data_IF_309635653612
#
_entry.id   IF_309635653612
#
_cell.length_a   1.000
_cell.length_b   1.000
_cell.length_c   1.000
_cell.angle_alpha   90.00
_cell.angle_beta   90.00
_cell.angle_gamma   90.00
#
_symmetry.space_group_name_H-M   'P 1'
#
loop_
_entity.id
_entity.type
_entity.pdbx_description
1 polymer ?
#
# COMPACT_ATOMS: atom_id res chain seq x y z
N UNK A 1 -9.04 15.29 24.03
CA UNK A 1 -9.26 14.18 24.82
C UNK A 1 -10.00 13.16 23.85
N UNK A 2 -9.85 11.64 23.18
CA UNK A 2 -10.85 11.05 22.99
C UNK A 2 -12.61 10.50 23.78
N UNK A 3 -13.48 10.57 23.02
CA UNK A 3 -14.39 10.10 24.03
C UNK A 3 -14.44 8.35 23.86
N UNK A 4 -15.52 8.14 24.47
CA UNK A 4 -15.77 6.75 24.58
C UNK A 4 -16.07 6.02 23.27
N UNK A 5 -17.06 6.43 22.39
CA UNK A 5 -17.15 5.80 21.10
C UNK A 5 -15.92 6.27 20.16
N UNK A 6 -15.39 7.16 19.92
CA UNK A 6 -14.17 7.56 19.24
C UNK A 6 -13.09 6.22 19.59
N UNK A 7 -12.83 5.88 20.95
CA UNK A 7 -11.76 4.95 21.44
C UNK A 7 -12.24 3.85 20.78
N UNK A 8 -13.50 3.28 20.79
CA UNK A 8 -14.04 1.93 20.73
C UNK A 8 -14.04 1.62 19.11
N UNK A 9 -14.34 2.58 18.41
CA UNK A 9 -14.27 2.52 16.96
C UNK A 9 -12.70 1.87 16.71
N UNK A 10 -11.97 3.13 17.22
CA UNK A 10 -10.81 2.26 16.93
C UNK A 10 -9.95 1.58 17.22
N UNK A 11 -10.24 0.82 18.39
CA UNK A 11 -10.20 -0.45 18.44
C UNK A 11 -10.96 -1.80 17.38
N UNK A 12 -11.99 -1.43 17.21
CA UNK A 12 -12.87 -2.87 16.25
C UNK A 12 -12.12 -2.24 15.02
N UNK A 13 -11.70 -1.13 14.45
CA UNK A 13 -11.27 -0.80 13.15
C UNK A 13 -9.85 -1.73 13.07
N UNK A 14 -9.24 -1.18 14.53
CA UNK A 14 -7.87 -1.71 14.08
C UNK A 14 -7.42 -3.37 13.60
N UNK A 15 -9.02 -3.89 14.28
CA UNK A 15 -8.67 -5.36 13.83
C UNK A 15 -9.53 -5.45 13.03
N UNK A 16 -10.19 -5.39 12.18
CA UNK A 16 -11.29 -4.84 10.81
C UNK A 16 -9.86 -4.63 9.58
N UNK A 17 -9.34 -3.31 9.79
CA UNK A 17 -9.08 -2.73 9.13
C UNK A 17 -8.31 -3.40 8.07
N UNK A 18 -8.36 -3.64 6.44
CA UNK A 18 -7.82 -4.02 5.79
C UNK A 18 -8.17 -3.26 4.34
N UNK A 19 -7.48 -2.71 3.73
CA UNK A 19 -7.01 -1.88 2.64
C UNK A 19 -6.68 -2.75 0.95
N UNK A 20 -6.70 -3.86 1.54
CA UNK A 20 -6.26 -5.10 -0.02
C UNK A 20 -7.85 -5.75 0.30
N UNK A 21 -8.15 -6.46 -1.19
CA UNK A 21 -8.53 -7.64 -1.86
C UNK A 21 -8.74 -8.83 -0.24
N UNK A 22 -9.49 -9.31 0.21
CA UNK A 22 -9.30 -10.67 0.58
C UNK A 22 -8.58 -10.17 2.01
N UNK A 23 -8.01 -8.78 2.51
CA UNK A 23 -6.93 -9.39 3.78
C UNK A 23 -5.88 -9.55 3.20
N UNK A 24 -4.80 -9.62 2.27
CA UNK A 24 -3.75 -10.16 2.32
C UNK A 24 -2.68 -9.25 2.84
N UNK A 25 -3.06 -8.05 2.41
CA UNK A 25 -2.26 -7.26 3.41
C UNK A 25 -2.24 -7.44 4.97
N UNK A 26 -3.00 -7.93 5.76
CA UNK A 26 -2.74 -8.39 7.02
C UNK A 26 -2.09 -9.24 7.23
N UNK A 27 -2.06 -10.31 6.43
CA UNK A 27 -1.61 -11.33 6.25
C UNK A 27 -0.07 -11.02 5.86
N UNK A 28 0.43 -10.37 4.88
CA UNK A 28 1.75 -10.16 4.65
C UNK A 28 2.21 -9.49 6.16
N UNK A 29 1.37 -8.07 6.57
CA UNK A 29 2.03 -7.44 7.26
C UNK A 29 2.13 -8.80 8.91
N UNK A 30 1.32 -9.47 9.27
CA UNK A 30 1.41 -10.65 9.97
C UNK A 30 2.97 -11.36 10.11
N UNK A 31 3.42 -11.33 8.64
CA UNK A 31 4.24 -12.29 8.30
C UNK A 31 5.66 -11.80 8.40
N UNK A 32 5.52 -10.11 8.51
CA UNK A 32 6.74 -9.42 8.83
C UNK A 32 6.70 -8.41 9.88
N UNK A 33 5.81 -9.14 11.10
CA UNK A 33 5.43 -8.05 12.12
C UNK A 33 6.86 -7.62 12.87
N UNK A 34 7.75 -7.87 12.30
CA UNK A 34 8.83 -7.93 13.53
C UNK A 34 9.87 -7.18 12.62
N UNK A 35 10.01 -7.07 11.58
CA UNK A 35 10.41 -6.12 10.40
C UNK A 35 9.78 -4.71 10.28
N UNK A 36 11.31 -4.12 10.62
CA UNK A 36 10.94 -2.38 10.47
C UNK A 36 11.72 -1.92 8.94
N UNK A 37 10.67 -0.75 8.48
CA UNK A 37 11.43 -0.08 7.66
C UNK A 37 11.78 -1.21 6.15
N UNK A 38 10.79 -1.84 6.17
CA UNK A 38 11.48 -3.20 4.90
C UNK A 38 10.97 -2.15 3.80
N UNK A 39 11.13 -2.70 3.11
CA UNK A 39 10.94 -2.38 0.99
C UNK A 39 10.25 -3.50 0.25
N UNK A 40 8.92 -2.86 -0.39
CA UNK A 40 8.00 -3.04 -0.94
C UNK A 40 8.38 -2.99 -2.44
N UNK A 41 7.72 -3.46 -3.50
CA UNK A 41 7.46 -3.25 -4.97
C UNK A 41 6.11 -4.03 -5.30
N UNK A 42 5.81 -2.96 -5.72
CA UNK A 42 4.29 -3.21 -6.10
C UNK A 42 4.04 -3.03 -7.61
N UNK A 43 3.85 -4.23 -8.38
CA UNK A 43 3.49 -4.11 -9.90
C UNK A 43 1.47 -4.06 -9.89
N UNK A 44 1.28 -2.95 -10.78
CA UNK A 44 -0.28 -2.65 -11.15
C UNK A 44 -0.87 -2.65 -9.88
N UNK A 45 -0.06 -1.48 -9.66
CA UNK A 45 -0.23 -0.99 -7.77
C UNK A 45 -1.25 -0.14 -7.40
N UNK A 46 -2.72 0.33 -8.89
CA UNK A 46 -3.88 0.63 -8.55
C UNK A 46 -3.97 1.89 -8.24
N UNK A 47 -4.90 2.27 -6.88
CA UNK A 47 -5.06 2.91 -6.03
C UNK A 47 -4.05 2.82 -4.60
N UNK A 48 -3.39 4.33 -4.21
CA UNK A 48 -2.83 4.31 -2.98
C UNK A 48 -3.03 3.42 -1.49
N UNK A 49 -4.93 3.78 -1.57
CA UNK A 49 -5.51 3.31 -0.34
C UNK A 49 -6.33 1.85 -0.82
N UNK A 50 -7.26 2.36 -1.80
CA UNK A 50 -8.31 0.91 -2.16
C UNK A 50 -7.69 0.07 -3.06
N UNK A 51 -7.88 -1.10 -2.50
CA UNK A 51 -7.44 -2.72 -2.70
C UNK A 51 -5.65 -2.44 -3.13
N UNK A 52 -5.13 -1.84 -2.01
CA UNK A 52 -3.85 -1.90 -2.24
C UNK A 52 -3.45 -2.70 -0.90
N UNK A 53 -2.31 -3.37 -1.59
CA UNK A 53 -1.31 -4.26 -0.59
C UNK A 53 -0.29 -3.91 0.20
N UNK A 54 -0.08 -2.52 -0.01
CA UNK A 54 1.21 -2.29 0.64
C UNK A 54 0.79 -0.83 1.60
N UNK A 55 -0.70 -0.46 1.68
CA UNK A 55 -0.77 0.67 2.22
C UNK A 55 -0.15 0.10 3.63
N UNK A 56 -1.15 -0.80 4.25
CA UNK A 56 -0.38 -0.70 5.56
C UNK A 56 0.56 -1.30 5.68
N UNK A 57 2.08 -1.47 4.82
CA UNK A 57 3.11 -1.82 5.42
C UNK A 57 3.56 -0.01 5.28
N UNK A 58 3.28 0.88 4.20
CA UNK A 58 3.25 2.00 3.89
C UNK A 58 3.22 2.38 5.67
N UNK A 59 1.81 2.59 6.20
CA UNK A 59 1.72 2.84 7.32
C UNK A 59 2.54 2.68 8.50
N UNK A 60 3.26 1.66 8.14
CA UNK A 60 4.05 1.02 9.07
C UNK A 60 6.02 1.58 9.18
N UNK A 61 5.79 2.77 8.30
CA UNK A 61 6.98 2.92 7.83
C UNK A 61 8.01 2.20 6.63
N UNK A 62 7.31 1.18 6.16
CA UNK A 62 7.83 0.62 4.69
C UNK A 62 8.39 1.42 3.81
N UNK A 63 8.97 1.33 2.85
CA UNK A 63 9.23 2.50 1.73
C UNK A 63 8.94 2.00 0.61
N UNK A 64 9.25 1.71 -0.99
CA UNK A 64 9.46 0.90 -1.75
C UNK A 64 8.91 1.41 -2.96
N UNK A 65 8.68 0.90 -4.23
CA UNK A 65 8.40 1.37 -5.28
C UNK A 65 7.14 0.62 -6.01
N UNK A 66 6.01 2.00 -6.48
CA UNK A 66 4.78 1.35 -7.24
C UNK A 66 5.17 1.34 -8.48
N UNK A 67 4.22 0.80 -8.89
CA UNK A 67 3.83 0.80 -11.19
C UNK A 67 3.26 0.31 -11.39
N UNK A 68 2.71 1.66 -12.45
CA UNK A 68 1.32 1.39 -12.90
C UNK A 68 1.07 1.91 -14.27
N UNK A 69 0.04 1.27 -15.26
CA UNK A 69 0.35 1.96 -16.32
C UNK A 69 -0.64 2.93 -16.36
N UNK A 70 -1.78 3.43 -15.46
CA UNK A 70 -2.79 4.48 -15.97
C UNK A 70 -1.77 5.62 -14.50
N UNK A 71 -1.71 6.85 -15.73
CA UNK A 71 -0.79 7.84 -14.91
C UNK A 71 -1.27 8.56 -14.03
N UNK A 72 -3.02 8.18 -13.78
CA UNK A 72 -3.75 9.15 -12.81
C UNK A 72 -3.51 8.33 -11.28
N UNK A 73 -3.27 7.14 -11.60
CA UNK A 73 -2.70 6.18 -10.40
C UNK A 73 -1.80 6.75 -10.02
N UNK A 74 -0.55 6.93 -10.65
CA UNK A 74 0.93 7.29 -9.87
C UNK A 74 0.56 8.59 -9.77
N UNK A 75 0.14 9.37 -10.11
CA UNK A 75 -0.30 10.80 -9.91
C UNK A 75 -0.40 11.00 -8.53
N UNK A 76 -1.90 10.08 -7.97
CA UNK A 76 -2.19 9.84 -6.56
C UNK A 76 -1.28 9.18 -5.85
N UNK A 77 -0.23 8.32 -6.56
CA UNK A 77 0.75 7.74 -5.36
C UNK A 77 1.67 8.63 -5.20
N UNK A 78 1.91 9.74 -5.86
CA UNK A 78 2.90 10.41 -5.60
C UNK A 78 2.56 12.10 -4.73
N UNK A 79 1.18 11.96 -3.98
CA UNK A 79 0.87 12.93 -3.74
C UNK A 79 1.08 11.79 -2.53
N UNK A 80 0.42 10.47 -2.16
CA UNK A 80 -0.05 10.00 -1.17
C UNK A 80 1.47 9.66 -0.31
N UNK A 81 2.47 9.05 -1.41
CA UNK A 81 3.59 8.48 -0.71
C UNK A 81 4.85 8.98 -1.62
N UNK A 82 4.92 10.34 -1.36
CA UNK A 82 6.01 11.05 -2.43
C UNK A 82 7.45 10.78 -1.57
N UNK A 83 7.94 9.61 -0.59
CA UNK A 83 8.85 9.19 -0.43
C UNK A 83 9.19 7.77 -1.32
N UNK A 84 7.99 7.43 -1.87
CA UNK A 84 8.23 6.19 -2.70
C UNK A 84 8.95 6.33 -4.02
N UNK A 85 9.24 5.34 -4.83
CA UNK A 85 9.21 5.26 -6.14
C UNK A 85 8.11 5.00 -7.28
N UNK A 86 6.99 6.21 -7.77
CA UNK A 86 6.35 6.07 -8.36
C UNK A 86 6.42 6.01 -9.85
N UNK A 87 6.50 4.69 -10.26
CA UNK A 87 6.72 4.55 -11.60
C UNK A 87 5.42 4.55 -12.56
N UNK A 88 5.39 5.64 -13.50
CA UNK A 88 4.44 5.17 -14.40
C UNK A 88 5.00 4.26 -15.84
N UNK A 89 4.94 2.81 -15.80
CA UNK A 89 4.89 1.82 -16.70
C UNK A 89 4.25 0.58 -16.91
N UNK A 90 4.73 0.22 -17.94
CA UNK A 90 3.97 -1.38 -17.98
C UNK A 90 5.62 -1.96 -17.78
N UNK A 91 5.08 -3.41 -17.24
CA UNK A 91 5.94 -4.30 -17.43
C UNK A 91 5.66 -5.61 -18.00
N UNK A 92 6.20 -6.32 -18.97
CA UNK A 92 6.20 -7.29 -19.43
C UNK A 92 7.47 -8.06 -19.42
N UNK A 93 7.03 -9.41 -19.47
CA UNK A 93 8.13 -10.46 -19.53
C UNK A 93 8.44 -10.74 -21.10
N UNK A 94 7.91 -10.06 -21.82
CA UNK A 94 8.53 -9.96 -23.50
C UNK A 94 9.50 -9.21 -23.29
N UNK A 95 10.99 -9.66 -24.35
CA UNK A 95 11.93 -8.21 -24.43
C UNK A 95 11.71 -7.84 -25.28
N UNK A 96 10.68 -6.55 -25.76
CA UNK A 96 10.24 -5.94 -26.28
C UNK A 96 10.44 -4.47 -26.62
N UNK A 97 10.80 -3.49 -27.44
CA UNK A 97 10.71 -1.80 -27.49
C UNK A 97 9.11 -2.17 -27.51
N UNK A 98 8.87 -0.80 -26.85
CA UNK A 98 7.40 -0.44 -26.79
C UNK A 98 7.40 1.13 -27.13
#
# INVERSE_FOLDING_TARGET
MFNFFQILYKKITAFKISYSFGGIDKLVANIFKDKKNGIYVDVGCSHPIKNNNTYLLHKKGWRGTNIDLDVKNIELFNYARPKDNNINAAISDIDSEV
#
